data_IF_512844488339
#
_entry.id   IF_512844488339
#
_cell.length_a   1.000
_cell.length_b   1.000
_cell.length_c   1.000
_cell.angle_alpha   90.00
_cell.angle_beta   90.00
_cell.angle_gamma   90.00
#
_symmetry.space_group_name_H-M   'P 1'
#
loop_
_entity.id
_entity.type
_entity.pdbx_description
1 polymer ?
#
# COMPACT_ATOMS: atom_id res chain seq x y z
N UNK A 1 26.31 12.24 -56.59
CA UNK A 1 26.15 12.63 -54.95
C UNK A 1 25.18 12.89 -54.70
N UNK A 2 24.45 12.05 -53.96
CA UNK A 2 23.20 12.55 -53.29
C UNK A 2 23.08 11.97 -51.76
N UNK A 3 23.74 13.21 -50.77
CA UNK A 3 24.43 12.99 -49.80
C UNK A 3 22.41 12.82 -48.90
N UNK A 4 22.14 11.68 -48.35
CA UNK A 4 20.78 11.59 -47.68
C UNK A 4 21.53 11.37 -46.07
N UNK A 5 20.99 12.69 -45.45
CA UNK A 5 20.59 12.68 -44.07
C UNK A 5 20.14 12.58 -43.49
N UNK A 6 19.65 10.98 -43.30
CA UNK A 6 19.23 10.72 -41.94
C UNK A 6 19.34 11.65 -40.54
N UNK A 7 18.63 12.19 -40.35
CA UNK A 7 18.55 13.08 -39.15
C UNK A 7 17.73 11.68 -37.56
N UNK A 8 18.76 11.40 -37.13
CA UNK A 8 18.26 10.13 -35.86
C UNK A 8 17.76 11.20 -35.01
N UNK A 9 16.49 10.96 -34.59
CA UNK A 9 15.70 11.71 -33.16
C UNK A 9 16.33 10.61 -32.49
N UNK A 10 16.89 11.25 -31.81
CA UNK A 10 17.35 10.63 -30.47
C UNK A 10 16.38 11.14 -29.63
N UNK A 11 15.16 10.57 -28.92
CA UNK A 11 14.24 10.81 -27.66
C UNK A 11 14.82 11.13 -26.60
N UNK A 12 15.51 12.26 -25.98
CA UNK A 12 15.93 12.61 -25.18
C UNK A 12 13.85 12.61 -23.85
N UNK A 13 14.00 11.63 -23.73
CA UNK A 13 12.86 11.72 -22.45
C UNK A 13 13.50 12.28 -21.48
N UNK A 14 13.08 13.55 -21.45
CA UNK A 14 13.56 14.26 -19.87
C UNK A 14 12.60 13.82 -19.43
N UNK A 15 12.19 12.70 -18.17
CA UNK A 15 11.65 12.51 -17.40
C UNK A 15 11.35 14.22 -16.28
N UNK A 16 10.49 14.57 -16.58
CA UNK A 16 10.34 16.26 -15.56
C UNK A 16 9.73 15.15 -14.41
N UNK A 17 10.67 15.82 -13.33
CA UNK A 17 9.95 15.44 -11.89
C UNK A 17 8.97 16.31 -11.68
N UNK A 18 7.85 15.21 -11.03
CA UNK A 18 6.81 15.72 -10.62
C UNK A 18 6.54 16.64 -9.48
N UNK A 19 5.75 18.08 -9.08
CA UNK A 19 5.87 18.80 -8.61
C UNK A 19 5.25 18.80 -7.69
N UNK A 20 5.13 19.01 -6.48
CA UNK A 20 3.27 19.29 -5.48
C UNK A 20 4.19 20.49 -3.69
N UNK A 21 3.52 21.72 -3.98
CA UNK A 21 3.50 22.42 -2.57
C UNK A 21 5.12 22.87 -2.98
N UNK A 22 5.42 22.85 -3.96
CA UNK A 22 6.82 23.03 -4.48
C UNK A 22 8.26 22.36 -3.97
N UNK A 23 7.69 20.98 -3.68
CA UNK A 23 8.85 20.27 -3.65
C UNK A 23 8.76 19.48 -4.68
N UNK A 24 9.62 18.79 -5.54
CA UNK A 24 9.73 17.77 -6.74
C UNK A 24 11.05 17.00 -6.74
N UNK A 25 10.42 15.60 -7.08
CA UNK A 25 10.79 14.52 -7.00
C UNK A 25 10.94 13.53 -8.24
N UNK A 26 11.34 12.84 -8.80
CA UNK A 26 11.05 11.77 -9.72
C UNK A 26 10.33 10.36 -9.35
N UNK A 27 10.52 10.18 -8.08
CA UNK A 27 9.65 9.27 -7.69
C UNK A 27 8.83 9.30 -6.57
N UNK A 28 8.20 10.80 -6.59
CA UNK A 28 7.18 11.28 -5.99
C UNK A 28 5.94 11.47 -6.63
N UNK A 29 4.72 12.25 -6.11
CA UNK A 29 3.37 13.04 -6.88
C UNK A 29 2.84 12.85 -8.12
N UNK A 30 3.28 11.80 -8.91
CA UNK A 30 2.83 11.43 -10.65
C UNK A 30 2.52 9.91 -10.80
N UNK A 31 1.49 9.70 -9.38
CA UNK A 31 0.80 8.67 -8.93
C UNK A 31 -0.23 8.66 -9.90
N UNK A 32 -0.93 9.03 -10.00
CA UNK A 32 -2.03 9.36 -11.06
C UNK A 32 -1.89 9.60 -12.69
N UNK A 33 -0.43 8.94 -12.79
CA UNK A 33 0.07 8.63 -14.49
C UNK A 33 0.18 7.02 -14.49
N UNK A 34 0.26 6.37 -13.41
CA UNK A 34 0.51 4.87 -13.45
C UNK A 34 -1.16 3.95 -13.50
N UNK A 35 -1.07 3.30 -14.23
CA UNK A 35 -2.13 2.44 -14.41
C UNK A 35 -1.20 1.21 -14.05
N UNK A 36 -1.87 0.55 -13.39
CA UNK A 36 -1.62 -0.75 -12.87
C UNK A 36 -2.85 -1.54 -11.79
N UNK A 37 -4.44 -1.90 -12.85
CA UNK A 37 -5.22 -1.73 -11.98
C UNK A 37 -5.58 -3.62 -11.14
N UNK A 38 -5.02 -4.47 -12.47
CA UNK A 38 -4.86 -5.64 -12.59
C UNK A 38 -3.58 -6.41 -12.60
N UNK A 39 -2.71 -5.89 -11.37
CA UNK A 39 -1.36 -6.60 -11.68
C UNK A 39 -0.90 -7.89 -10.86
N UNK A 40 -1.91 -7.82 -9.47
CA UNK A 40 -1.97 -9.20 -9.16
C UNK A 40 -2.99 -10.47 -9.86
N UNK A 41 -3.37 -10.13 -11.07
CA UNK A 41 -4.51 -11.08 -11.82
C UNK A 41 -3.67 -12.08 -12.55
N UNK A 42 -2.24 -11.69 -12.94
CA UNK A 42 -1.22 -12.78 -13.55
C UNK A 42 -0.73 -13.63 -12.32
N UNK A 43 -0.66 -13.72 -10.77
CA UNK A 43 -0.11 -14.21 -10.04
C UNK A 43 -0.97 -15.68 -9.90
N UNK A 44 0.34 -16.23 -9.08
CA UNK A 44 -0.13 -17.83 -8.43
C UNK A 44 -1.28 -17.62 -7.42
N UNK A 45 -2.31 -18.57 -7.16
CA UNK A 45 -3.47 -18.26 -6.52
C UNK A 45 -2.58 -18.79 -5.08
N UNK A 46 -1.89 -20.24 -5.07
CA UNK A 46 -1.04 -20.93 -3.74
C UNK A 46 -0.58 -19.86 -3.36
N UNK A 47 0.18 -18.42 -3.85
CA UNK A 47 1.41 -17.59 -3.31
C UNK A 47 0.20 -16.77 -1.66
N UNK A 48 1.15 -17.05 -0.71
CA UNK A 48 0.66 -16.57 0.32
C UNK A 48 0.62 -15.09 0.41
N UNK A 49 -0.03 -14.10 0.73
CA UNK A 49 0.35 -12.61 0.83
C UNK A 49 1.64 -12.48 1.02
N UNK A 50 2.03 -13.25 2.22
CA UNK A 50 3.04 -12.51 2.99
C UNK A 50 4.08 -12.46 1.92
N UNK A 51 4.10 -13.52 0.74
CA UNK A 51 5.32 -13.78 0.15
C UNK A 51 5.01 -12.11 -1.18
N UNK A 52 4.44 -11.73 -1.10
CA UNK A 52 4.14 -10.63 -2.35
C UNK A 52 4.97 -9.56 -1.75
N UNK A 53 5.67 -8.30 -2.73
CA UNK A 53 5.75 -7.26 -2.83
C UNK A 53 4.92 -6.18 -2.82
N UNK A 54 4.39 -5.97 -2.13
CA UNK A 54 3.47 -4.67 -2.13
C UNK A 54 3.38 -3.50 -1.47
N UNK A 55 2.70 -2.55 -2.91
CA UNK A 55 2.72 -1.06 -2.80
C UNK A 55 1.81 -0.43 -2.00
N UNK A 56 2.27 -0.23 -0.75
CA UNK A 56 1.41 0.77 0.20
C UNK A 56 1.27 2.05 0.11
N UNK A 57 0.22 2.71 1.02
CA UNK A 57 0.04 4.53 1.42
C UNK A 57 -0.04 4.45 2.56
N UNK A 58 0.60 5.14 3.44
CA UNK A 58 0.75 5.30 4.93
C UNK A 58 -0.69 6.65 5.11
N UNK A 59 -1.47 6.87 6.08
CA UNK A 59 -2.15 7.73 5.88
C UNK A 59 -3.25 8.11 4.72
N UNK A 60 -3.63 6.98 4.36
CA UNK A 60 -3.76 6.32 2.68
C UNK A 60 -4.79 8.00 2.37
N UNK A 61 -5.87 8.36 2.93
CA UNK A 61 -6.73 9.74 2.59
C UNK A 61 -6.43 10.66 2.69
N UNK A 62 -5.23 11.05 2.95
CA UNK A 62 -4.98 12.64 3.45
C UNK A 62 -5.12 13.61 1.97
N UNK A 63 -5.43 13.09 0.83
CA UNK A 63 -5.69 14.14 -0.62
C UNK A 63 -6.51 15.25 -0.67
N UNK A 64 -7.59 15.27 0.52
CA UNK A 64 -8.53 16.04 0.84
C UNK A 64 -7.51 16.98 1.69
N UNK A 65 -6.83 16.60 2.50
CA UNK A 65 -6.20 17.64 3.79
C UNK A 65 -6.36 19.19 3.27
N UNK A 66 -6.82 19.77 4.24
CA UNK A 66 -6.47 21.45 4.08
C UNK A 66 -4.86 21.77 4.99
N UNK A 67 -5.16 20.66 5.72
CA UNK A 67 -3.88 21.04 6.56
C UNK A 67 -2.15 20.74 5.54
N UNK A 68 -1.82 21.41 4.46
CA UNK A 68 -0.78 20.62 3.82
C UNK A 68 0.37 20.32 4.88
N UNK A 69 0.96 20.47 6.06
CA UNK A 69 1.46 20.50 6.75
C UNK A 69 2.08 19.21 7.53
N UNK A 70 0.78 17.98 7.55
CA UNK A 70 0.37 17.02 7.63
C UNK A 70 -0.15 16.02 6.73
N UNK A 71 -0.88 16.11 5.44
CA UNK A 71 -1.02 15.86 3.91
C UNK A 71 0.11 14.79 4.06
N UNK A 72 0.20 13.50 3.71
CA UNK A 72 0.65 12.39 3.09
C UNK A 72 0.91 12.03 1.92
N UNK A 73 -0.79 12.00 1.11
CA UNK A 73 -1.43 11.81 -0.19
C UNK A 73 -1.83 12.93 -0.66
N UNK A 74 -1.03 13.10 -2.38
CA UNK A 74 -1.66 13.87 -3.07
C UNK A 74 -2.91 13.70 -3.70
N UNK A 75 -3.25 12.34 -4.14
CA UNK A 75 -4.24 11.26 -5.22
C UNK A 75 -5.04 10.79 -4.55
N UNK A 76 -6.48 10.81 -5.02
CA UNK A 76 -7.81 10.48 -4.56
C UNK A 76 -6.98 8.57 -3.95
N UNK A 77 -8.07 8.13 -3.05
CA UNK A 77 -8.03 6.37 -2.95
C UNK A 77 -8.46 5.78 -4.13
N UNK A 78 -9.28 6.31 -4.79
CA UNK A 78 -9.75 5.85 -6.43
C UNK A 78 -8.48 5.47 -7.52
N UNK A 79 -7.69 6.89 -7.56
CA UNK A 79 -6.61 6.86 -8.33
C UNK A 79 -5.36 5.77 -7.66
N UNK A 80 -4.99 5.73 -6.34
CA UNK A 80 -4.39 4.90 -5.68
C UNK A 80 -4.08 3.76 -5.80
N UNK A 81 -5.65 3.05 -6.05
CA UNK A 81 -6.19 1.51 -5.92
C UNK A 81 -5.90 1.26 -7.91
N UNK A 82 -6.66 2.04 -8.90
CA UNK A 82 -5.59 2.24 -10.08
C UNK A 82 -4.46 1.66 -10.30
N UNK A 83 -3.88 3.04 -9.86
CA UNK A 83 -1.89 2.93 -10.11
C UNK A 83 -1.37 2.14 -9.34
N UNK A 84 -2.05 0.99 -8.72
CA UNK A 84 -1.39 -0.67 -8.46
C UNK A 84 -1.11 -0.13 -6.78
N UNK A 85 -1.24 0.67 -6.14
CA UNK A 85 -1.43 0.51 -4.46
C UNK A 85 -2.45 -0.56 -4.08
N UNK A 86 -2.34 -1.69 -2.87
CA UNK A 86 -2.97 -2.66 -2.05
C UNK A 86 -2.70 -2.50 -0.91
N UNK A 87 -2.19 -1.77 -0.38
CA UNK A 87 -1.84 -1.17 1.05
C UNK A 87 -2.47 -0.24 1.63
N UNK A 88 -3.16 -0.09 2.35
CA UNK A 88 -3.69 1.11 2.99
C UNK A 88 -4.27 1.26 4.08
N UNK A 89 -3.55 2.04 4.77
CA UNK A 89 -3.65 2.42 5.99
C UNK A 89 -4.37 3.64 6.83
N UNK A 90 -5.45 3.24 7.80
CA UNK A 90 -6.29 4.62 7.93
C UNK A 90 -6.81 4.57 9.29
N UNK A 91 -7.05 5.39 9.95
CA UNK A 91 -7.04 5.96 11.51
C UNK A 91 -8.63 6.56 11.66
N UNK A 92 -9.25 5.37 12.26
CA UNK A 92 -10.53 5.53 12.54
C UNK A 92 -10.98 6.33 13.63
N UNK A 93 -11.95 7.26 14.13
CA UNK A 93 -12.28 7.30 15.29
C UNK A 93 -14.29 7.58 15.01
N UNK A 94 -14.78 7.31 16.29
CA UNK A 94 -15.75 7.57 16.85
C UNK A 94 -16.45 9.03 16.99
N UNK A 95 -17.16 9.30 15.62
CA UNK A 95 -18.05 10.60 15.92
C UNK A 95 -18.99 10.52 15.33
N UNK A 96 -20.46 10.91 16.68
CA UNK A 96 -21.41 11.05 16.41
C UNK A 96 -22.24 9.83 15.69
N UNK A 97 -21.82 8.65 15.86
CA UNK A 97 -22.34 7.32 15.36
C UNK A 97 -21.78 6.69 13.88
N UNK A 98 -20.63 7.54 13.63
CA UNK A 98 -19.61 7.59 12.74
C UNK A 98 -18.49 7.40 12.46
N UNK A 99 -17.82 6.35 11.86
CA UNK A 99 -16.32 6.09 12.07
C UNK A 99 -16.06 6.91 10.96
N UNK A 100 -15.23 8.11 11.46
CA UNK A 100 -14.76 9.07 10.58
C UNK A 100 -13.12 9.23 10.51
N UNK A 101 -12.59 8.91 9.30
CA UNK A 101 -11.17 8.65 9.10
C UNK A 101 -10.24 10.35 9.19
N UNK A 102 -8.85 10.23 10.47
CA UNK A 102 -8.22 11.25 10.72
C UNK A 102 -7.28 11.10 11.02
N UNK A 103 -6.03 12.35 10.42
CA UNK A 103 -4.73 11.90 10.60
C UNK A 103 -4.13 12.95 11.65
N UNK A 104 -3.63 12.78 12.88
CA UNK A 104 -3.27 13.63 13.98
C UNK A 104 -4.67 13.97 14.68
N UNK A 105 -4.83 15.45 14.84
CA UNK A 105 -6.06 16.10 14.93
C UNK A 105 -7.26 16.05 13.95
N UNK A 106 -6.50 15.96 13.00
CA UNK A 106 -7.22 16.85 11.71
C UNK A 106 -7.91 15.60 11.14
N UNK A 107 -9.13 15.84 10.58
CA UNK A 107 -10.11 15.41 9.75
C UNK A 107 -9.86 15.56 8.35
N UNK A 108 -9.95 14.12 7.63
CA UNK A 108 -9.54 13.77 6.23
C UNK A 108 -10.83 13.95 5.07
N UNK A 109 -12.03 14.32 6.31
CA UNK A 109 -13.23 14.28 5.22
C UNK A 109 -13.67 13.10 4.42
N UNK A 110 -12.99 11.87 5.07
CA UNK A 110 -13.21 10.59 4.53
C UNK A 110 -14.15 9.85 6.04
N UNK A 111 -14.96 9.25 6.07
CA UNK A 111 -15.53 7.71 6.48
C UNK A 111 -15.27 6.48 6.01
N UNK A 112 -15.28 5.45 6.96
CA UNK A 112 -15.15 4.50 6.88
C UNK A 112 -15.94 3.68 5.62
N UNK A 113 -17.13 4.06 5.79
CA UNK A 113 -18.14 3.84 4.50
C UNK A 113 -17.86 4.16 3.11
N UNK A 114 -17.53 5.42 3.54
CA UNK A 114 -16.69 6.06 1.62
C UNK A 114 -15.64 4.67 1.12
N UNK A 115 -14.40 5.35 2.00
CA UNK A 115 -13.37 3.97 2.24
C UNK A 115 -13.82 2.51 1.70
N UNK A 116 -14.66 2.12 2.10
CA UNK A 116 -15.33 0.53 1.89
C UNK A 116 -16.04 0.60 0.59
N UNK A 117 -17.03 2.12 0.25
CA UNK A 117 -17.43 1.55 -1.09
C UNK A 117 -16.59 1.68 -1.79
N UNK A 118 -15.42 2.71 -2.07
CA UNK A 118 -14.30 3.04 -3.07
C UNK A 118 -13.86 1.66 -3.31
N UNK A 119 -13.26 0.87 -2.33
CA UNK A 119 -12.50 -0.28 -2.37
C UNK A 119 -13.07 -1.22 -2.77
N UNK A 120 -14.44 -1.33 -2.47
CA UNK A 120 -15.58 -2.46 -3.24
C UNK A 120 -16.12 -2.61 -4.63
N UNK A 121 -16.25 -1.25 -5.20
CA UNK A 121 -16.56 -0.72 -6.21
C UNK A 121 -15.53 -1.18 -7.02
N UNK A 122 -14.10 -0.98 -6.89
CA UNK A 122 -12.76 -1.33 -7.97
C UNK A 122 -12.55 -2.83 -7.63
N UNK A 123 -12.75 -3.89 -6.63
CA UNK A 123 -12.79 -5.04 -6.39
C UNK A 123 -14.05 -5.52 -7.25
N UNK A 124 -15.19 -4.89 -7.66
CA UNK A 124 -16.41 -5.56 -8.27
C UNK A 124 -15.66 -5.64 -9.93
N UNK A 125 -14.85 -4.57 -10.42
CA UNK A 125 -14.50 -4.60 -11.89
C UNK A 125 -12.87 -4.98 -11.53
N UNK A 126 -12.16 -5.22 -10.28
CA UNK A 126 -10.85 -6.16 -10.66
C UNK A 126 -10.95 -7.34 -10.03
N UNK A 127 -12.02 -8.09 -9.95
CA UNK A 127 -12.06 -9.67 -9.05
C UNK A 127 -10.57 -10.38 -8.71
N UNK A 128 -9.75 -10.25 -9.67
CA UNK A 128 -8.57 -10.77 -9.00
C UNK A 128 -7.74 -10.16 -8.09
N UNK A 129 -8.00 -9.11 -8.32
CA UNK A 129 -7.37 -8.52 -6.91
C UNK A 129 -7.65 -8.51 -5.61
N UNK A 130 -6.92 -8.22 -4.74
CA UNK A 130 -7.40 -7.88 -3.21
C UNK A 130 -6.35 -6.87 -2.38
N UNK A 131 -7.63 -6.21 -1.59
CA UNK A 131 -6.81 -5.21 -0.82
C UNK A 131 -6.82 -5.52 0.42
N UNK A 132 -5.62 -5.10 0.89
CA UNK A 132 -5.23 -4.87 2.38
C UNK A 132 -5.22 -3.74 3.42
N UNK A 133 -6.33 -3.60 4.32
CA UNK A 133 -6.82 -2.40 4.46
C UNK A 133 -6.37 -2.50 6.18
N UNK A 134 -5.35 -1.59 6.99
CA UNK A 134 -5.33 -1.08 8.35
C UNK A 134 -6.16 -0.38 8.31
N UNK A 135 -7.43 -1.32 9.80
CA UNK A 135 -8.11 0.22 10.24
C UNK A 135 -7.42 0.25 12.17
N UNK A 136 -6.93 1.35 11.81
CA UNK A 136 -6.21 2.12 13.36
C UNK A 136 -7.53 2.68 14.16
N UNK A 137 -7.78 2.46 15.49
CA UNK A 137 -8.70 2.55 16.37
C UNK A 137 -7.40 4.08 16.71
N UNK A 138 -8.14 5.86 16.50
CA UNK A 138 -7.33 6.86 16.77
C UNK A 138 -7.26 6.98 18.30
N UNK A 139 -6.58 7.89 18.45
CA UNK A 139 -6.05 7.64 20.16
C UNK A 139 -6.83 8.28 20.97
N UNK A 140 -7.97 9.43 20.75
CA UNK A 140 -8.98 9.72 21.67
C UNK A 140 -9.57 9.16 22.39
N UNK A 141 -9.99 9.74 23.52
CA UNK A 141 -10.81 8.98 24.72
C UNK A 141 -11.58 8.08 24.67
N UNK A 142 -11.96 7.54 23.50
CA UNK A 142 -13.04 6.64 22.99
C UNK A 142 -12.57 5.13 23.60
N UNK A 143 -13.69 4.88 24.38
CA UNK A 143 -13.89 3.42 24.68
C UNK A 143 -13.97 2.14 23.46
N UNK A 144 -13.02 1.55 23.67
CA UNK A 144 -12.77 0.33 22.73
C UNK A 144 -14.14 -0.25 22.27
N UNK A 145 -15.17 -0.21 23.19
CA UNK A 145 -16.85 -1.27 23.02
C UNK A 145 -17.36 -0.54 21.79
N UNK A 146 -17.56 0.98 21.80
CA UNK A 146 -18.62 2.11 21.11
C UNK A 146 -17.44 2.16 19.56
N UNK A 147 -16.37 2.05 19.46
CA UNK A 147 -15.81 2.02 18.02
C UNK A 147 -16.29 0.50 17.23
N UNK A 148 -16.35 -0.64 18.17
CA UNK A 148 -16.70 -1.83 18.03
C UNK A 148 -18.45 -2.34 17.30
N UNK A 149 -18.67 -1.45 18.61
CA UNK A 149 -20.39 -1.28 18.06
C UNK A 149 -20.61 -0.92 16.87
N UNK A 150 -20.50 0.88 16.30
CA UNK A 150 -20.66 1.43 15.14
C UNK A 150 -20.04 0.85 13.81
N UNK A 151 -19.07 -0.33 14.42
CA UNK A 151 -17.78 -1.16 13.07
C UNK A 151 -19.08 -2.16 12.77
N UNK A 152 -19.88 -3.13 13.90
CA UNK A 152 -20.82 -3.63 14.11
C UNK A 152 -22.26 -3.24 13.29
N UNK A 153 -22.32 -2.11 13.50
CA UNK A 153 -23.61 -1.60 12.41
C UNK A 153 -23.33 -1.31 11.21
N UNK A 154 -22.01 -0.68 10.96
CA UNK A 154 -21.55 -0.57 9.65
C UNK A 154 -21.63 -1.72 8.65
N UNK A 155 -20.84 -2.54 9.16
CA UNK A 155 -20.66 -3.91 8.45
C UNK A 155 -22.59 -4.78 8.29
N UNK A 156 -23.22 -4.20 9.37
CA UNK A 156 -24.59 -5.18 9.38
C UNK A 156 -25.42 -5.56 8.07
N UNK A 157 -25.34 -6.67 7.53
CA UNK A 157 -26.11 -7.57 6.56
C UNK A 157 -27.38 -6.94 5.62
N UNK A 158 -28.37 -5.73 7.22
CA UNK A 158 -29.56 -5.33 7.20
C UNK A 158 -28.86 -4.07 5.86
N UNK A 159 -27.69 -3.44 6.16
CA UNK A 159 -27.55 -2.47 5.16
C UNK A 159 -26.50 -2.69 4.09
N UNK A 160 -26.92 -2.15 2.97
CA UNK A 160 -26.51 -2.03 1.53
C UNK A 160 -24.81 -1.95 1.36
N UNK A 161 -24.52 -1.39 2.52
CA UNK A 161 -22.85 -1.43 2.81
C UNK A 161 -22.80 -2.54 3.67
N UNK A 162 -22.90 -3.54 4.02
CA UNK A 162 -22.60 -4.35 4.93
C UNK A 162 -23.49 -6.14 4.39
N UNK A 163 -24.05 -5.94 3.81
CA UNK A 163 -24.60 -7.14 2.49
C UNK A 163 -23.38 -7.20 1.25
N UNK A 164 -22.60 -6.04 1.04
CA UNK A 164 -21.25 -6.20 0.04
C UNK A 164 -19.98 -6.89 1.11
N UNK A 165 -20.10 -6.31 2.47
CA UNK A 165 -18.82 -6.78 3.47
C UNK A 165 -19.18 -8.15 3.17
N UNK A 166 -20.13 -8.53 3.71
CA UNK A 166 -19.97 -10.28 3.78
C UNK A 166 -19.42 -10.70 2.70
N UNK A 167 -19.69 -10.39 1.52
CA UNK A 167 -19.01 -10.99 0.12
C UNK A 167 -17.58 -10.65 0.00
N UNK A 168 -17.20 -9.25 0.84
CA UNK A 168 -15.68 -8.61 0.28
C UNK A 168 -15.36 -8.03 1.21
N UNK A 169 -15.40 -8.63 2.27
CA UNK A 169 -14.23 -8.93 3.49
C UNK A 169 -14.01 -10.40 3.89
N UNK A 170 -12.80 -10.65 3.82
CA UNK A 170 -11.87 -12.18 4.05
C UNK A 170 -12.54 -12.45 5.87
N UNK A 171 -13.05 -13.19 6.08
CA UNK A 171 -13.58 -13.98 7.18
C UNK A 171 -13.25 -15.61 7.17
N UNK A 172 -12.97 -15.73 8.69
CA UNK A 172 -13.04 -16.83 9.00
C UNK A 172 -14.21 -17.38 9.88
N UNK A 173 -14.95 -16.90 10.06
CA UNK A 173 -16.09 -16.56 10.61
C UNK A 173 -15.76 -16.79 12.20
N UNK A 174 -16.07 -17.21 13.40
CA UNK A 174 -16.10 -17.23 14.43
C UNK A 174 -14.62 -17.47 15.01
N UNK A 175 -13.72 -17.92 14.64
CA UNK A 175 -12.71 -18.73 14.28
C UNK A 175 -11.66 -17.68 14.71
N UNK A 176 -12.18 -16.43 13.91
CA UNK A 176 -10.89 -15.11 13.58
C UNK A 176 -10.20 -15.38 13.23
N UNK A 177 -9.26 -14.66 12.33
CA UNK A 177 -7.92 -14.13 11.61
C UNK A 177 -6.53 -14.83 12.48
N UNK A 178 -5.90 -16.24 12.25
CA UNK A 178 -4.95 -16.29 12.88
C UNK A 178 -3.38 -15.96 11.62
N UNK A 179 -3.81 -16.84 10.83
CA UNK A 179 -2.67 -16.95 9.91
C UNK A 179 -2.62 -16.10 8.65
N UNK A 180 -2.09 -15.98 7.92
CA UNK A 180 -2.01 -15.40 6.83
C UNK A 180 -2.31 -15.67 5.62
N UNK A 181 -3.78 -15.48 4.77
CA UNK A 181 -4.46 -16.76 3.40
C UNK A 181 -3.09 -16.43 2.18
N UNK A 182 -3.53 -17.18 1.46
CA UNK A 182 -2.84 -17.30 0.27
C UNK A 182 -3.78 -16.23 -0.72
N UNK A 183 -3.25 -15.87 -1.61
CA UNK A 183 -3.80 -14.62 -2.46
C UNK A 183 -4.83 -15.29 -3.28
N UNK A 184 -5.11 -16.80 -3.28
CA UNK A 184 -6.71 -17.08 -4.38
C UNK A 184 -7.36 -16.84 -3.03
N UNK A 185 -7.29 -17.33 -1.76
CA UNK A 185 -8.28 -17.22 -0.50
C UNK A 185 -9.20 -15.94 -0.61
N UNK A 186 -8.48 -14.87 -0.72
CA UNK A 186 -8.61 -13.15 -0.88
C UNK A 186 -8.85 -12.87 -2.00
N UNK A 187 -8.53 -13.28 -3.14
CA UNK A 187 -9.16 -12.71 -4.25
C UNK A 187 -10.63 -11.98 -4.55
N UNK A 188 -11.19 -10.66 -4.98
CA UNK A 188 -12.27 -10.00 -4.84
C UNK A 188 -12.81 -9.26 -3.08
N UNK A 189 -11.27 -9.72 -1.95
CA UNK A 189 -11.70 -9.18 -1.20
C UNK A 189 -11.40 -8.10 -0.38
N UNK A 190 -11.06 -7.79 0.90
CA UNK A 190 -10.62 -6.79 1.35
C UNK A 190 -10.04 -7.67 2.49
N UNK A 191 -8.72 -7.88 3.03
CA UNK A 191 -7.75 -8.02 3.32
C UNK A 191 -7.77 -7.36 4.88
N UNK A 192 -8.73 -7.20 6.17
CA UNK A 192 -8.49 -6.43 6.89
C UNK A 192 -7.52 -6.67 8.32
N UNK A 193 -6.38 -5.25 7.90
CA UNK A 193 -5.69 -5.89 9.61
C UNK A 193 -5.93 -4.98 10.62
N UNK A 194 -6.37 -5.82 11.58
CA UNK A 194 -7.24 -5.32 12.82
C UNK A 194 -6.37 -4.34 13.75
N UNK A 195 -5.67 -3.05 13.97
CA UNK A 195 -5.72 -2.37 14.93
C UNK A 195 -6.58 -2.24 15.92
N UNK A 196 -7.50 -2.87 16.49
CA UNK A 196 -8.31 -2.33 17.86
C UNK A 196 -8.55 -3.50 18.39
N UNK A 197 -9.09 -4.26 19.21
CA UNK A 197 -9.57 -5.06 20.33
C UNK A 197 -10.53 -5.42 20.52
N UNK A 198 -10.74 -6.72 20.28
CA UNK A 198 -12.46 -7.46 19.90
C UNK A 198 -12.22 -8.39 21.30
N UNK A 199 -13.86 -9.15 21.54
CA UNK A 199 -14.21 -10.10 22.23
C UNK A 199 -13.30 -11.29 21.86
N UNK A 200 -13.51 -11.67 20.61
CA UNK A 200 -12.27 -12.87 19.75
C UNK A 200 -11.71 -11.82 18.96
N UNK A 201 -10.39 -12.23 19.12
CA UNK A 201 -8.94 -11.61 18.37
C UNK A 201 -9.20 -12.29 17.19
N UNK A 202 -9.05 -11.33 16.16
CA UNK A 202 -9.17 -11.01 14.75
C UNK A 202 -10.46 -11.81 14.30
N UNK A 203 -11.66 -11.13 14.92
CA UNK A 203 -12.81 -11.07 14.19
C UNK A 203 -12.98 -10.65 12.76
N UNK A 204 -12.40 -9.32 12.83
CA UNK A 204 -12.89 -8.74 11.54
C UNK A 204 -11.51 -8.53 10.81
N UNK A 205 -10.39 -9.43 10.43
CA UNK A 205 -8.84 -9.08 10.31
C UNK A 205 -7.87 -9.67 11.12
N UNK A 206 -6.54 -9.60 10.41
CA UNK A 206 -5.58 -10.19 10.98
C UNK A 206 -4.92 -9.57 12.01
N UNK A 207 -5.06 -9.64 13.60
CA UNK A 207 -4.59 -8.72 14.60
C UNK A 207 -3.13 -8.07 14.25
N UNK A 208 -2.83 -6.43 14.27
CA UNK A 208 -2.13 -5.88 14.06
C UNK A 208 -0.82 -6.26 14.82
N UNK A 209 -0.81 -7.02 16.23
CA UNK A 209 0.32 -7.47 16.94
C UNK A 209 0.30 -8.71 16.85
N UNK A 210 0.17 -9.81 15.78
CA UNK A 210 0.31 -10.76 15.51
C UNK A 210 1.07 -11.29 15.41
N UNK A 211 1.48 -12.54 16.15
CA UNK A 211 2.97 -13.29 15.54
C UNK A 211 3.18 -13.46 13.96
N UNK A 212 1.98 -13.66 13.46
CA UNK A 212 2.04 -13.58 11.88
C UNK A 212 2.61 -12.36 11.36
N UNK A 213 2.91 -11.28 12.19
CA UNK A 213 2.89 -9.91 11.18
C UNK A 213 4.56 -9.63 12.01
N UNK A 214 5.31 -9.02 11.03
CA UNK A 214 6.66 -7.82 11.79
C UNK A 214 6.44 -6.84 10.84
N UNK A 215 6.08 -6.02 11.37
CA UNK A 215 5.81 -4.55 11.70
C UNK A 215 6.97 -3.78 11.68
N UNK A 216 7.56 -2.77 10.39
CA UNK A 216 9.07 -2.56 11.02
C UNK A 216 8.58 -1.08 10.61
N UNK A 217 9.09 -0.02 11.67
CA UNK A 217 8.50 1.51 12.00
C UNK A 217 9.61 2.16 12.84
N UNK A 218 10.31 2.81 12.53
CA UNK A 218 11.61 3.75 13.01
C UNK A 218 10.54 5.02 13.18
N UNK A 219 10.42 5.09 14.64
CA UNK A 219 9.72 6.50 14.78
C UNK A 219 11.05 7.29 15.43
N UNK A 220 11.75 8.15 14.95
CA UNK A 220 12.58 8.94 15.04
C UNK A 220 12.33 10.51 15.72
N UNK A 221 12.69 11.04 16.68
CA UNK A 221 12.08 11.87 17.58
C UNK A 221 12.55 13.46 17.44
N UNK A 222 13.37 13.09 16.26
CA UNK A 222 14.12 14.42 15.74
C UNK A 222 14.14 14.84 14.43
N UNK A 223 14.28 16.49 14.16
CA UNK A 223 13.83 17.12 12.89
C UNK A 223 14.37 16.42 11.58
N UNK A 224 14.16 16.86 10.47
CA UNK A 224 14.69 16.09 9.06
C UNK A 224 16.38 16.03 8.81
N UNK A 225 17.03 16.02 9.58
CA UNK A 225 18.51 16.02 9.58
C UNK A 225 18.88 14.44 9.34
N UNK A 226 17.75 13.55 9.70
CA UNK A 226 17.72 11.99 9.63
C UNK A 226 17.79 11.30 8.79
N UNK A 227 16.98 12.08 7.29
CA UNK A 227 16.50 11.07 6.23
C UNK A 227 17.34 9.85 5.90
N UNK A 228 18.69 10.41 5.75
CA UNK A 228 19.76 9.15 5.74
C UNK A 228 19.64 8.43 6.62
N UNK A 229 19.78 8.46 8.17
CA UNK A 229 19.53 7.18 9.03
C UNK A 229 18.59 6.52 9.17
N UNK A 230 17.25 7.27 8.83
CA UNK A 230 16.20 6.47 8.47
C UNK A 230 15.94 5.26 7.62
N UNK A 231 16.55 5.99 6.65
CA UNK A 231 16.58 5.15 4.88
C UNK A 231 17.72 4.13 5.48
N UNK A 232 19.03 4.16 6.35
CA UNK A 232 19.81 2.94 6.19
C UNK A 232 19.14 1.79 7.43
N UNK A 233 18.02 2.54 8.66
CA UNK A 233 17.33 1.64 8.94
C UNK A 233 15.89 0.83 8.01
N UNK A 234 15.62 1.40 7.82
CA UNK A 234 14.54 1.11 6.40
C UNK A 234 15.17 0.09 5.66
N UNK A 235 16.65 0.02 4.75
CA UNK A 235 17.02 -0.77 3.69
C UNK A 235 17.63 -2.00 4.80
N UNK A 236 18.18 -1.80 5.81
CA UNK A 236 18.35 -2.95 6.79
C UNK A 236 16.68 -3.69 7.41
N UNK A 237 16.06 -3.13 7.53
CA UNK A 237 14.51 -4.12 7.58
C UNK A 237 14.01 -4.88 6.55
N UNK A 238 14.77 -4.18 4.86
CA UNK A 238 13.85 -4.89 3.70
C UNK A 238 14.86 -6.01 3.83
N UNK A 239 16.43 -5.54 3.55
CA UNK A 239 17.38 -6.80 3.96
C UNK A 239 17.10 -8.04 4.61
N UNK A 240 16.67 -7.73 5.92
CA UNK A 240 16.34 -9.12 6.76
C UNK A 240 14.93 -9.93 6.64
N UNK A 241 14.46 -9.17 5.46
CA UNK A 241 12.91 -9.91 5.09
C UNK A 241 13.74 -11.58 4.70
N UNK A 242 13.43 -12.31 4.62
CA UNK A 242 13.87 -13.76 4.12
C UNK A 242 12.77 -14.02 2.85
N UNK A 243 13.83 -14.32 1.68
CA UNK A 243 13.42 -14.70 0.24
C UNK A 243 12.60 -15.98 0.38
N UNK A 244 12.52 -16.62 1.19
CA UNK A 244 11.65 -17.88 1.18
C UNK A 244 11.64 -18.32 2.11
N UNK A 245 10.43 -18.81 2.78
CA UNK A 245 10.12 -19.60 4.19
C UNK A 245 9.37 -19.01 5.47
N UNK A 246 9.64 -17.63 4.81
CA UNK A 246 9.11 -16.59 6.33
C UNK A 246 7.02 -16.63 5.62
N UNK A 247 6.48 -17.40 6.25
CA UNK A 247 5.18 -17.19 6.82
C UNK A 247 4.90 -15.09 6.89
N UNK A 248 5.24 -14.40 7.00
CA UNK A 248 5.09 -13.02 8.65
C UNK A 248 4.96 -12.30 7.55
N UNK A 249 3.89 -11.72 7.43
CA UNK A 249 3.31 -10.22 6.74
C UNK A 249 4.15 -8.90 7.37
N UNK A 250 5.05 -9.13 6.34
CA UNK A 250 6.35 -7.78 7.04
C UNK A 250 5.79 -6.07 6.13
N UNK A 251 5.38 -4.85 7.13
CA UNK A 251 5.46 -4.34 6.39
C UNK A 251 6.52 -2.70 7.15
N UNK A 252 7.04 -2.18 6.29
CA UNK A 252 8.32 -1.27 6.80
C UNK A 252 7.33 0.19 6.07
N UNK A 253 7.10 0.87 7.16
CA UNK A 253 6.71 2.07 6.71
C UNK A 253 8.49 3.03 6.46
N UNK A 254 7.60 3.61 5.62
CA UNK A 254 9.11 4.93 5.08
C UNK A 254 8.48 6.29 5.59
N UNK A 255 7.35 6.45 6.12
CA UNK A 255 6.71 7.78 6.82
C UNK A 255 7.46 7.90 8.21
N UNK A 256 6.65 8.96 8.84
CA UNK A 256 7.33 9.65 10.13
C UNK A 256 6.46 9.44 10.98
N UNK A 257 6.26 9.73 12.29
CA UNK A 257 5.08 9.95 13.18
C UNK A 257 5.13 11.28 13.69
N UNK A 258 6.12 12.08 14.04
CA UNK A 258 6.15 13.40 14.59
C UNK A 258 7.16 14.46 14.19
N UNK A 259 7.30 15.68 14.42
CA UNK A 259 8.14 16.76 14.15
C UNK A 259 8.71 17.24 12.56
N UNK A 260 8.36 16.92 11.69
CA UNK A 260 9.02 17.14 10.14
C UNK A 260 7.37 17.04 9.20
N UNK A 261 7.27 17.79 8.42
CA UNK A 261 6.10 17.71 7.28
C UNK A 261 6.38 15.72 6.52
N UNK A 262 5.22 15.32 6.36
CA UNK A 262 5.86 14.09 5.46
C UNK A 262 6.50 14.46 4.31
N UNK A 263 5.80 15.22 3.70
CA UNK A 263 6.50 15.47 2.03
C UNK A 263 7.69 15.89 2.29
N UNK A 264 8.25 16.82 3.04
CA UNK A 264 9.96 16.71 3.32
C UNK A 264 10.88 15.76 3.72
N UNK A 265 9.92 14.52 4.06
CA UNK A 265 10.19 13.10 4.28
C UNK A 265 10.69 12.21 2.78
N UNK A 266 9.55 12.29 2.35
CA UNK A 266 9.02 11.42 0.85
C UNK A 266 10.15 12.06 0.05
N UNK A 267 9.84 13.58 -0.19
CA UNK A 267 10.66 14.05 -1.74
C UNK A 267 12.07 14.26 -0.95
N UNK A 268 12.14 14.96 -0.31
CA UNK A 268 13.48 15.59 0.46
C UNK A 268 13.21 17.43 0.09
N UNK A 269 14.22 17.88 0.92
CA UNK A 269 13.90 19.37 0.87
C UNK A 269 15.76 19.68 0.93
N UNK A 270 15.63 20.87 0.18
CA UNK A 270 16.93 22.11 0.46
C UNK A 270 17.82 20.89 -0.74
N UNK A 271 17.69 20.14 -1.62
CA UNK A 271 18.95 19.77 -2.31
C UNK A 271 19.29 18.24 -1.75
N UNK A 272 18.86 17.93 -0.64
CA UNK A 272 18.72 16.50 -0.06
C UNK A 272 17.50 15.44 -0.40
N UNK A 273 17.76 14.50 -1.12
CA UNK A 273 17.19 13.34 -1.39
C UNK A 273 16.10 12.84 -0.11
N UNK A 274 14.82 12.56 -0.32
CA UNK A 274 14.01 12.03 -0.19
C UNK A 274 13.37 10.78 -0.07
N UNK A 275 13.10 10.11 1.18
CA UNK A 275 12.83 8.26 1.29
C UNK A 275 12.42 7.71 -0.01
N UNK A 276 11.24 8.81 -0.93
CA UNK A 276 10.80 7.86 -2.09
C UNK A 276 11.98 7.66 -3.14
N UNK A 277 12.96 8.74 -3.09
CA UNK A 277 14.46 8.57 -4.03
C UNK A 277 15.40 7.93 -3.90
N UNK A 278 15.71 7.70 -2.08
CA UNK A 278 16.81 6.20 -1.86
C UNK A 278 15.82 4.86 -2.27
N UNK A 279 14.59 4.99 -1.38
CA UNK A 279 13.91 3.90 -2.04
C UNK A 279 14.06 3.47 -3.33
N UNK A 280 13.46 4.27 -4.27
CA UNK A 280 13.37 3.93 -5.83
C UNK A 280 14.65 3.27 -6.21
N UNK A 281 15.57 4.43 -6.24
CA UNK A 281 17.17 4.07 -6.50
C UNK A 281 17.39 2.48 -6.29
N UNK A 282 17.34 2.42 -4.62
CA UNK A 282 17.19 0.67 -4.40
C UNK A 282 16.79 -0.12 -4.87
N UNK A 283 15.43 -0.09 -4.93
CA UNK A 283 14.67 -1.06 -5.64
C UNK A 283 14.40 -0.91 -7.08
N UNK A 284 15.79 0.23 -7.93
CA UNK A 284 16.02 0.22 -9.27
C UNK A 284 17.30 -0.52 -9.51
N UNK A 285 18.07 -0.62 -8.65
CA UNK A 285 19.38 -1.60 -8.52
C UNK A 285 18.96 -2.70 -8.30
N UNK A 286 18.40 -3.48 -7.22
CA UNK A 286 18.18 -4.12 -7.15
C UNK A 286 17.56 -5.37 -8.14
N UNK A 287 16.49 -4.70 -9.01
CA UNK A 287 15.83 -5.10 -10.17
C UNK A 287 16.63 -5.42 -11.28
N UNK A 288 18.06 -4.48 -10.97
CA UNK A 288 18.75 -4.73 -12.06
C UNK A 288 20.23 -5.87 -12.10
N UNK A 289 20.19 -6.07 -10.50
CA UNK A 289 21.05 -7.93 -10.55
C UNK A 289 20.85 -8.70 -10.95
N UNK A 290 22.34 -9.01 -11.91
CA UNK A 290 22.15 -10.26 -12.55
C UNK A 290 21.56 -11.85 -12.00
N UNK A 291 21.65 -11.62 -10.50
CA UNK A 291 21.35 -13.24 -10.03
C UNK A 291 19.88 -13.66 -9.76
N UNK A 292 19.20 -13.54 -10.17
CA UNK A 292 18.11 -14.14 -10.94
C UNK A 292 16.73 -14.25 -8.95
N UNK A 293 17.40 -14.15 -8.19
CA UNK A 293 16.52 -13.89 -6.81
C UNK A 293 15.65 -12.76 -6.76
N UNK A 294 14.71 -12.58 -7.47
CA UNK A 294 13.96 -11.39 -7.47
C UNK A 294 13.83 -11.24 -5.53
N UNK A 295 14.30 -10.77 -4.48
CA UNK A 295 13.52 -10.86 -3.27
C UNK A 295 12.85 -10.15 -3.02
N UNK A 296 11.89 -10.35 -2.87
CA UNK A 296 10.33 -9.55 -1.56
C UNK A 296 11.24 -8.41 -1.17
N UNK A 297 10.31 -7.48 -0.96
CA UNK A 297 10.71 -6.75 0.06
C UNK A 297 9.01 -6.45 1.15
N UNK A 298 8.18 -7.27 1.03
CA UNK A 298 7.04 -7.42 1.65
C UNK A 298 5.77 -5.89 1.25
N UNK A 299 5.42 -5.48 2.20
CA UNK A 299 4.20 -4.55 2.14
C UNK A 299 4.92 -2.68 2.18
N UNK A 300 5.34 -2.10 1.57
CA UNK A 300 6.26 -0.70 1.82
C UNK A 300 4.87 0.55 1.53
N UNK A 301 5.10 1.26 3.09
CA UNK A 301 3.61 2.07 3.41
C UNK A 301 4.47 3.25 2.89
N UNK A 302 4.09 4.39 2.31
CA UNK A 302 4.90 5.25 1.34
C UNK A 302 3.82 6.52 1.48
N UNK A 303 4.34 7.52 1.90
CA UNK A 303 3.89 9.12 1.77
C UNK A 303 4.18 9.71 0.42
N UNK A 304 3.07 9.99 -0.35
CA UNK A 304 3.71 10.66 -1.86
C UNK A 304 4.30 9.85 -2.84
N UNK A 305 4.15 8.41 -2.70
CA UNK A 305 4.86 7.46 -3.71
C UNK A 305 4.18 7.83 -5.29
N UNK A 306 5.73 8.30 -6.34
CA UNK A 306 5.09 8.40 -7.48
C UNK A 306 5.46 6.96 -8.32
N UNK A 307 4.91 6.86 -9.59
CA UNK A 307 4.46 5.69 -10.43
C UNK A 307 5.99 5.20 -10.98
N UNK A 308 7.39 5.92 -10.55
CA UNK A 308 8.18 4.84 -11.28
C UNK A 308 8.68 4.02 -9.97
N UNK A 309 8.33 4.65 -8.70
CA UNK A 309 8.66 3.61 -7.41
C UNK A 309 7.48 2.60 -7.01
N UNK A 310 6.16 2.84 -7.89
CA UNK A 310 5.07 1.49 -8.08
C UNK A 310 6.09 0.70 -8.83
N UNK A 311 6.22 0.86 -9.98
CA UNK A 311 6.54 0.14 -11.36
C UNK A 311 8.19 -0.72 -10.20
N UNK A 312 9.07 -0.05 -9.61
CA UNK A 312 9.64 -0.99 -9.34
C UNK A 312 9.38 -1.99 -7.93
N UNK A 313 8.58 -1.90 -7.59
CA UNK A 313 8.03 -2.57 -6.68
C UNK A 313 7.16 -3.78 -7.06
N UNK A 314 6.27 -3.44 -8.06
CA UNK A 314 5.63 -4.54 -8.85
C UNK A 314 6.42 -5.47 -9.98
N UNK A 315 8.00 -4.89 -10.25
CA UNK A 315 8.34 -5.79 -11.12
C UNK A 315 8.82 -7.12 -10.27
N UNK A 316 9.07 -6.83 -8.80
CA UNK A 316 9.40 -7.97 -7.86
C UNK A 316 8.30 -9.18 -7.40
N UNK A 317 7.29 -9.29 -8.32
CA UNK A 317 6.36 -10.35 -8.17
C UNK A 317 6.05 -10.82 -9.29
N UNK A 318 6.81 -10.63 -10.63
CA UNK A 318 7.05 -11.55 -11.65
C UNK A 318 7.68 -12.87 -11.46
N UNK A 319 8.16 -13.36 -10.42
CA UNK A 319 8.33 -14.76 -9.78
C UNK A 319 7.18 -15.85 -9.43
N UNK A 320 6.59 -14.81 -9.11
CA UNK A 320 4.80 -15.62 -9.16
C UNK A 320 3.58 -15.77 -9.89
N UNK A 321 4.55 -15.54 -11.38
CA UNK A 321 3.23 -15.06 -12.48
C UNK A 321 3.12 -16.44 -12.43
N UNK A 322 1.72 -16.64 -13.09
CA UNK A 322 1.64 -18.43 -13.82
C UNK A 322 2.23 -18.35 -15.40
N UNK A 323 2.97 -19.17 -15.58
CA UNK A 323 3.22 -19.62 -17.15
C UNK A 323 2.43 -20.45 -17.69
N UNK A 324 1.54 -19.72 -18.90
CA UNK A 324 0.75 -20.48 -19.38
C UNK A 324 1.44 -22.13 -20.19
N UNK A 325 0.62 -23.08 -19.32
CA UNK A 325 1.20 -24.48 -19.86
C UNK A 325 2.13 -24.23 -21.50
N UNK A 326 2.71 -24.29 -22.11
CA UNK A 326 2.70 -24.78 -23.46
C UNK A 326 2.47 -24.95 -24.17
N UNK A 327 1.50 -24.51 -24.99
CA UNK A 327 0.28 -25.02 -25.98
C UNK A 327 1.20 -26.03 -26.82
N UNK A 328 0.37 -27.50 -26.49
CA UNK A 328 1.10 -28.46 -27.42
C UNK A 328 0.96 -28.17 -28.90
N UNK A 329 1.98 -28.26 -29.81
CA UNK A 329 1.85 -28.11 -31.23
C UNK A 329 0.63 -28.62 -31.68
N UNK A 330 -0.15 -27.96 -32.30
CA UNK A 330 -1.53 -28.00 -32.88
C UNK A 330 -0.92 -29.13 -34.41
N UNK A 331 -1.77 -30.17 -34.19
CA UNK A 331 -1.16 -31.11 -35.66
C UNK A 331 -2.19 -30.08 -36.46
N UNK A 332 -1.21 -29.92 -37.65
CA UNK A 332 -1.97 -29.63 -39.08
C UNK A 332 -3.21 -30.49 -39.24
N UNK A 333 -4.15 -30.27 -39.20
CA UNK A 333 -5.59 -30.79 -40.10
C UNK A 333 -5.52 -31.10 -41.91
#
# INVERSE_FOLDING_TARGET
MRFSLFAAWASLGLGYAATHNKYSDDWSFDLDSAENPAWMSGLDDNVPLSMLSIPGTHNSVTDRFGEYNTQSQNVPLETQLISGIRYFDISCRDLFFNLMVYHGSSSTGYDLREVLNTIFNFLDKHPRETVILRIQKGKFTERSDTFVQHLERLLDPETHLGDRAVKRIFSKGDAGITAIPTLGEVRGKVFILQDFKTRVPGRYGLPWRSSAMSVYNFKLILKAFLVELKWHAVKGFIELIPSRGSEKLCITHTSISVGAKPIEIAAGSEGKAGMNRYLGEYLSSKNKAPNGVTERVGIIAMDFPGKSLIKQILKLNKVHQVTPPAGLPGRPS
#
